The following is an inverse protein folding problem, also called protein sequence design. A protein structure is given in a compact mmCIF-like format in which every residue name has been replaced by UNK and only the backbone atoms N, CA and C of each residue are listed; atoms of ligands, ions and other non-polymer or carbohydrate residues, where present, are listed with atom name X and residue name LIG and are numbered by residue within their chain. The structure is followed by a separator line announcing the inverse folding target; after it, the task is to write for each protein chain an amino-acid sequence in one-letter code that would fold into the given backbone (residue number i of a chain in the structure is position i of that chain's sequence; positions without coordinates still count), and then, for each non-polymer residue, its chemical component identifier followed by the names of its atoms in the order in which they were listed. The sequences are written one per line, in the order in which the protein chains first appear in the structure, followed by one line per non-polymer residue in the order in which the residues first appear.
data_IF_174014229851
#
_entry.id   IF_174014229851
#
_cell.length_a   1.000
_cell.length_b   1.000
_cell.length_c   1.000
_cell.angle_alpha   90.00
_cell.angle_beta   90.00
_cell.angle_gamma   90.00
#
_symmetry.space_group_name_H-M   'P 1'
#
loop_
_entity.id
_entity.type
_entity.pdbx_description
1 polymer ?
#
# COMPACT_ATOMS: atom_id res chain seq x y z
N UNK A 1 7.91 -22.92 6.30
CA UNK A 1 8.12 -22.08 5.33
C UNK A 1 7.54 -20.87 5.72
N UNK A 2 9.05 -20.09 6.43
CA UNK A 2 8.80 -18.40 6.64
C UNK A 2 8.46 -17.58 5.52
N UNK A 3 7.01 -16.73 5.84
CA UNK A 3 6.18 -15.70 4.62
C UNK A 3 6.34 -14.44 5.38
N UNK A 4 6.33 -13.59 4.79
CA UNK A 4 5.44 -12.17 4.50
C UNK A 4 4.33 -12.14 4.66
N UNK A 5 3.04 -11.75 5.31
CA UNK A 5 1.78 -11.75 5.17
C UNK A 5 1.36 -10.36 4.94
N UNK A 6 0.93 -9.76 4.25
CA UNK A 6 0.41 -8.33 3.89
C UNK A 6 -1.26 -8.48 3.57
N UNK A 7 -1.66 -8.24 5.05
CA UNK A 7 -3.27 -7.82 4.85
C UNK A 7 -4.12 -6.45 4.27
N UNK A 8 -4.35 -5.76 4.05
CA UNK A 8 -5.06 -4.47 3.84
C UNK A 8 -5.38 -3.72 5.07
N UNK A 9 -4.85 -2.24 5.37
CA UNK A 9 -4.79 -1.66 6.31
C UNK A 9 -4.26 -1.84 7.40
N UNK A 10 -2.99 -3.18 7.15
CA UNK A 10 -2.19 -3.87 8.36
C UNK A 10 -0.64 -3.75 8.09
N UNK A 11 0.34 -3.30 8.92
CA UNK A 11 1.62 -3.88 8.89
C UNK A 11 1.95 -4.74 8.55
N UNK A 12 2.68 -4.94 7.44
CA UNK A 12 3.29 -6.72 7.38
C UNK A 12 4.00 -7.27 8.09
N UNK A 13 3.49 -8.55 8.23
CA UNK A 13 4.29 -9.62 9.51
C UNK A 13 4.60 -11.11 9.16
N UNK A 14 5.87 -11.42 9.91
CA UNK A 14 5.88 -12.59 9.30
C UNK A 14 5.00 -13.73 10.14
N UNK A 15 5.00 -15.04 9.20
CA UNK A 15 4.61 -15.99 9.81
C UNK A 15 4.65 -17.41 9.27
N UNK A 16 4.96 -18.61 9.81
CA UNK A 16 5.45 -19.84 9.74
C UNK A 16 4.14 -20.38 9.37
N UNK A 17 4.25 -21.09 7.74
CA UNK A 17 3.03 -22.03 7.50
C UNK A 17 3.73 -23.34 6.97
N UNK A 18 2.99 -24.62 6.70
CA UNK A 18 3.47 -25.33 5.86
C UNK A 18 4.01 -25.01 4.14
N UNK A 19 4.64 -26.11 3.61
CA UNK A 19 5.15 -25.68 2.41
C UNK A 19 3.79 -26.51 0.94
N UNK A 20 2.86 -26.93 1.71
CA UNK A 20 1.92 -27.45 0.45
C UNK A 20 1.17 -26.22 0.46
N UNK A 21 0.76 -26.99 -0.88
CA UNK A 21 -0.72 -25.78 -1.67
C UNK A 21 -1.60 -25.20 -0.63
N UNK A 22 -2.32 -26.05 0.15
CA UNK A 22 -3.49 -25.83 1.05
C UNK A 22 -3.21 -24.87 2.13
N UNK A 23 -2.18 -24.52 2.57
CA UNK A 23 -1.34 -24.04 3.65
C UNK A 23 -1.05 -22.74 2.77
N UNK A 24 -0.72 -22.87 1.67
CA UNK A 24 -0.56 -21.29 0.41
C UNK A 24 -2.10 -20.25 0.51
N UNK A 25 -2.88 -21.44 -0.08
CA UNK A 25 -4.12 -20.97 0.06
C UNK A 25 -5.15 -20.39 0.72
N UNK A 26 -4.87 -20.70 2.30
CA UNK A 26 -5.31 -20.27 3.21
C UNK A 26 -5.16 -19.19 3.26
N UNK A 27 -4.08 -18.48 3.09
CA UNK A 27 -3.13 -17.49 4.06
C UNK A 27 -4.13 -16.15 2.61
N UNK A 28 -4.53 -16.38 1.63
CA UNK A 28 -4.68 -15.63 0.33
C UNK A 28 -7.00 -15.95 0.35
N UNK A 29 -6.68 -16.97 0.82
CA UNK A 29 -8.70 -16.95 1.16
C UNK A 29 -9.10 -17.80 -0.07
N UNK A 30 -8.20 -18.43 -1.05
CA UNK A 30 -8.73 -18.76 -2.65
C UNK A 30 -7.22 -19.38 -3.46
N UNK A 31 -7.44 -20.07 -4.41
CA UNK A 31 -6.68 -19.99 -5.19
C UNK A 31 -5.68 -19.11 -5.58
N UNK A 32 -4.21 -19.16 -6.06
CA UNK A 32 -3.22 -18.55 -6.31
C UNK A 32 -2.67 -17.94 -7.17
N UNK A 33 -2.02 -17.20 -7.43
CA UNK A 33 -1.91 -16.32 -8.48
C UNK A 33 -0.35 -15.66 -8.34
N UNK A 34 0.71 -16.08 -8.76
CA UNK A 34 2.01 -15.23 -8.74
C UNK A 34 2.41 -14.19 -9.72
N UNK A 35 2.76 -12.93 -8.79
CA UNK A 35 3.51 -11.72 -9.11
C UNK A 35 4.55 -11.64 -9.12
N UNK A 36 5.36 -11.60 -10.32
CA UNK A 36 7.05 -11.56 -10.31
C UNK A 36 7.37 -9.96 -10.09
N UNK A 37 7.54 -9.36 -8.90
CA UNK A 37 8.31 -8.07 -8.51
C UNK A 37 9.54 -7.99 -7.95
N UNK A 38 10.37 -9.42 -7.83
CA UNK A 38 12.27 -9.25 -7.66
C UNK A 38 12.73 -9.28 -9.18
N UNK A 39 13.67 -8.09 -9.50
CA UNK A 39 13.92 -8.55 -10.57
C UNK A 39 15.22 -9.63 -10.90
N UNK A 40 15.95 -10.42 -9.76
CA UNK A 40 16.41 -11.67 -9.70
C UNK A 40 15.73 -12.65 -9.39
N UNK A 41 14.48 -12.73 -9.25
CA UNK A 41 13.79 -13.82 -8.54
C UNK A 41 14.00 -14.45 -7.76
N UNK A 42 14.58 -13.82 -6.64
CA UNK A 42 14.24 -14.60 -5.21
C UNK A 42 13.30 -14.45 -4.28
N UNK A 43 12.12 -13.90 -4.70
CA UNK A 43 11.02 -13.76 -4.19
C UNK A 43 9.51 -13.82 -4.88
N UNK A 44 8.69 -14.22 -4.88
CA UNK A 44 7.72 -14.22 -5.13
C UNK A 44 6.42 -13.81 -4.23
N UNK A 45 5.89 -12.65 -5.21
CA UNK A 45 4.27 -12.67 -3.97
C UNK A 45 3.01 -13.47 -4.93
N UNK A 46 2.50 -13.62 -3.74
CA UNK A 46 0.97 -14.78 -4.09
C UNK A 46 -0.08 -14.06 -3.62
N UNK A 47 -1.22 -13.62 -4.52
CA UNK A 47 -2.76 -13.46 -3.93
C UNK A 47 -3.55 -14.22 -4.76
N UNK A 48 -5.04 -13.42 -4.45
CA UNK A 48 -5.66 -14.71 -4.85
C UNK A 48 -6.19 -14.04 -5.88
N UNK A 49 -6.35 -15.60 -6.94
CA UNK A 49 -6.69 -15.15 -8.30
C UNK A 49 -8.01 -14.57 -8.83
N UNK A 50 -9.14 -14.81 -7.77
CA UNK A 50 -10.50 -14.10 -8.07
C UNK A 50 -10.73 -12.89 -6.74
N UNK A 51 -9.36 -12.31 -6.64
CA UNK A 51 -9.14 -10.86 -5.74
C UNK A 51 -10.40 -10.19 -6.11
N UNK A 52 -10.32 -9.65 -7.56
CA UNK A 52 -11.29 -8.47 -8.17
C UNK A 52 -13.02 -9.10 -7.90
N UNK A 53 -13.25 -10.17 -8.35
CA UNK A 53 -14.18 -10.41 -8.29
C UNK A 53 -14.71 -11.04 -7.12
N UNK A 54 -14.62 -11.64 -5.67
CA UNK A 54 -14.96 -11.56 -4.83
C UNK A 54 -14.61 -9.81 -4.17
N UNK A 55 -14.67 -8.91 -4.59
CA UNK A 55 -14.50 -7.07 -4.62
C UNK A 55 -13.78 -7.13 -2.88
N UNK A 56 -12.51 -7.88 -3.27
CA UNK A 56 -11.97 -7.46 -1.63
C UNK A 56 -11.06 -6.21 -1.98
N UNK A 57 -10.79 -5.89 -0.80
CA UNK A 57 -10.25 -4.47 -0.78
C UNK A 57 -8.91 -4.20 -0.94
N UNK A 58 -8.52 -2.46 -1.88
CA UNK A 58 -7.39 -2.59 -1.99
C UNK A 58 -6.30 -2.73 -0.89
N UNK A 59 -5.03 -3.36 -1.36
CA UNK A 59 -4.41 -3.69 -0.43
C UNK A 59 -2.99 -2.81 -0.66
N UNK A 60 -1.79 -3.33 -1.48
CA UNK A 60 -0.98 -2.65 -2.28
C UNK A 60 -0.39 -2.85 -3.94
N UNK A 61 0.28 -1.98 -4.05
CA UNK A 61 0.78 -2.07 -5.28
C UNK A 61 2.35 -2.81 -5.20
N UNK A 62 1.99 -4.46 -5.99
CA UNK A 62 3.16 -5.29 -6.30
C UNK A 62 3.54 -5.10 -7.74
N UNK A 63 4.76 -5.02 -7.91
CA UNK A 63 5.29 -4.38 -9.46
C UNK A 63 4.61 -3.31 -10.34
N UNK A 64 3.48 -3.62 -11.15
CA UNK A 64 2.82 -3.39 -11.64
C UNK A 64 1.09 -2.99 -11.35
N UNK A 65 0.58 -4.06 -10.24
CA UNK A 65 -0.43 -4.91 -10.24
C UNK A 65 -0.71 -4.56 -8.70
N UNK A 66 -1.94 -3.38 -8.73
CA UNK A 66 -2.40 -3.02 -7.96
C UNK A 66 -3.50 -4.32 -7.16
N UNK A 67 -3.07 -5.37 -5.93
CA UNK A 67 -3.64 -6.06 -5.30
C UNK A 67 -4.78 -5.94 -4.52
N UNK A 68 -5.77 -6.60 -4.42
CA UNK A 68 -6.84 -6.35 -3.73
C UNK A 68 -6.40 -7.73 -2.95
N UNK A 69 -7.19 -7.39 -1.20
CA UNK A 69 -7.20 -8.89 -0.83
C UNK A 69 -5.98 -9.03 0.10
N UNK A 70 -5.67 -10.15 1.02
CA UNK A 70 -4.45 -10.58 1.56
C UNK A 70 -3.71 -11.32 0.84
N UNK A 71 -2.26 -10.59 0.76
CA UNK A 71 -1.25 -11.63 -0.57
C UNK A 71 -0.08 -11.99 0.37
N UNK A 72 0.83 -12.47 0.56
CA UNK A 72 2.03 -13.17 0.80
C UNK A 72 3.46 -13.24 -0.47
N UNK A 73 4.92 -12.86 0.76
CA UNK A 73 5.47 -12.92 -0.25
C UNK A 73 6.26 -14.57 0.44
N UNK A 74 6.89 -15.09 -0.43
CA UNK A 74 7.85 -16.73 0.09
C UNK A 74 8.85 -16.10 -0.77
N UNK A 75 10.11 -16.97 -0.28
CA UNK A 75 11.31 -16.86 -1.10
C UNK A 75 11.07 -17.64 -2.72
N UNK A 76 12.49 -17.91 -3.43
CA UNK A 76 11.63 -18.60 -5.08
C UNK A 76 13.11 -18.83 -4.97
N UNK A 77 12.98 -20.28 -5.44
CA UNK A 77 14.48 -21.03 -5.99
C UNK A 77 14.61 -21.90 -7.09
N UNK A 78 15.63 -22.51 -7.10
CA UNK A 78 15.68 -23.30 -8.80
C UNK A 78 16.22 -24.62 -8.16
N UNK A 79 15.25 -25.53 -7.84
CA UNK A 79 15.32 -26.60 -7.50
C UNK A 79 16.80 -27.68 -8.36
N UNK A 80 17.28 -28.44 -8.05
CA UNK A 80 17.80 -29.95 -8.63
C UNK A 80 16.82 -30.14 -9.65
N UNK A 81 15.99 -30.38 -10.20
CA UNK A 81 15.27 -30.54 -11.71
C UNK A 81 15.20 -29.34 -12.47
N UNK A 82 15.34 -28.06 -12.23
CA UNK A 82 15.35 -27.04 -12.99
C UNK A 82 13.87 -26.67 -12.95
N UNK A 83 13.12 -26.99 -11.85
CA UNK A 83 11.71 -25.85 -11.78
C UNK A 83 12.00 -25.07 -10.52
N UNK A 84 11.08 -23.84 -10.70
CA UNK A 84 11.10 -22.62 -9.89
C UNK A 84 9.60 -23.53 -8.48
N UNK A 85 10.22 -23.11 -7.32
CA UNK A 85 9.82 -23.61 -6.64
C UNK A 85 9.63 -22.58 -5.25
N UNK A 86 9.46 -22.90 -4.28
CA UNK A 86 8.72 -21.92 -3.26
C UNK A 86 9.48 -22.27 -1.71
N UNK A 87 10.03 -21.24 -0.98
CA UNK A 87 10.74 -21.51 -0.22
C UNK A 87 10.92 -20.30 0.81
N UNK A 88 11.34 -20.47 2.17
CA UNK A 88 11.59 -19.66 3.51
C UNK A 88 12.25 -18.41 2.52
N UNK A 89 11.57 -17.27 3.32
CA UNK A 89 12.54 -16.30 3.27
C UNK A 89 13.66 -15.99 4.06
N UNK A 90 14.65 -15.72 3.95
CA UNK A 90 15.46 -15.02 4.43
C UNK A 90 14.92 -14.08 5.63
N UNK A 91 16.22 -13.80 6.67
CA UNK A 91 15.39 -12.35 7.57
C UNK A 91 16.50 -11.39 7.07
N UNK A 92 17.13 -10.77 6.16
CA UNK A 92 17.21 -10.02 5.22
C UNK A 92 16.14 -9.71 4.00
N UNK A 93 15.39 -10.80 3.50
CA UNK A 93 14.63 -10.73 2.44
C UNK A 93 13.01 -10.21 3.50
N UNK A 94 12.64 -10.53 4.42
CA UNK A 94 11.80 -10.10 5.48
C UNK A 94 11.80 -9.11 6.01
N UNK A 95 13.70 -8.38 5.86
CA UNK A 95 13.40 -7.09 6.57
C UNK A 95 13.25 -6.11 5.09
N UNK A 96 13.63 -6.18 3.76
CA UNK A 96 13.49 -5.61 2.86
C UNK A 96 12.29 -5.80 2.39
N UNK A 97 11.30 -6.90 2.64
CA UNK A 97 9.80 -6.34 1.92
C UNK A 97 9.16 -6.17 2.83
N UNK A 98 9.38 -6.22 4.00
CA UNK A 98 8.52 -5.36 5.16
C UNK A 98 8.64 -3.76 4.99
N UNK A 99 9.51 -2.92 4.83
CA UNK A 99 10.14 -1.57 4.10
C UNK A 99 9.52 -1.75 3.40
N UNK A 100 9.02 -2.30 2.09
CA UNK A 100 9.23 -2.08 0.72
C UNK A 100 7.25 -1.91 1.12
N UNK A 101 6.52 -2.86 2.07
CA UNK A 101 5.00 -2.89 1.74
C UNK A 101 4.61 -2.40 2.68
N UNK A 102 5.71 -1.25 3.60
CA UNK A 102 4.85 -1.15 5.48
C UNK A 102 3.55 0.00 4.95
N UNK A 103 2.99 1.24 4.13
CA UNK A 103 2.33 1.74 3.98
C UNK A 103 1.23 1.31 3.24
N UNK A 104 -0.10 0.95 3.47
CA UNK A 104 -1.35 0.66 3.23
C UNK A 104 -1.57 1.69 2.06
N UNK A 105 -2.43 1.61 0.94
CA UNK A 105 -2.51 2.57 -0.49
C UNK A 105 -3.73 3.75 0.79
N UNK A 106 -4.63 3.31 1.33
CA UNK A 106 -5.73 4.31 2.46
C UNK A 106 -4.93 5.57 3.34
N UNK A 107 -3.83 5.15 3.84
CA UNK A 107 -2.86 6.00 4.38
C UNK A 107 -1.87 6.72 3.35
N UNK A 108 -2.04 6.59 2.04
CA UNK A 108 -1.27 7.31 1.46
C UNK A 108 -2.42 8.54 0.24
N UNK A 109 -3.71 7.91 0.45
CA UNK A 109 -4.61 8.87 -0.34
C UNK A 109 -5.30 9.73 0.60
N UNK A 110 -4.93 9.47 2.35
CA UNK A 110 -5.03 10.33 3.65
C UNK A 110 -3.78 11.43 3.28
N UNK A 111 -2.59 10.97 3.60
CA UNK A 111 -1.45 11.67 3.53
C UNK A 111 -1.70 13.05 2.32
N UNK A 112 -2.35 12.50 0.85
CA UNK A 112 -2.37 13.17 -0.01
C UNK A 112 -3.37 14.19 0.07
N UNK A 113 -4.22 13.69 0.47
CA UNK A 113 -5.17 14.69 0.92
C UNK A 113 -5.14 15.54 2.12
N UNK A 114 -4.71 15.36 3.19
CA UNK A 114 -3.91 16.55 4.25
C UNK A 114 -2.96 17.38 4.27
N UNK A 115 -2.18 16.90 3.14
CA UNK A 115 -1.08 18.08 2.21
C UNK A 115 -2.04 19.54 1.72
N UNK A 116 -3.14 18.94 1.44
CA UNK A 116 -4.01 20.15 0.32
C UNK A 116 -4.41 21.02 1.77
N UNK A 117 -4.80 20.52 2.42
CA UNK A 117 -5.83 21.37 3.74
C UNK A 117 -4.99 22.42 4.79
N UNK A 118 -3.57 22.23 4.20
CA UNK A 118 -2.55 23.09 4.94
C UNK A 118 -2.12 24.63 3.74
N UNK A 119 -2.64 24.57 2.86
CA UNK A 119 -2.59 25.66 1.98
C UNK A 119 -3.45 26.67 1.52
N UNK A 120 -4.81 26.40 2.00
CA UNK A 120 -6.16 27.34 2.07
C UNK A 120 -6.60 27.61 3.21
N UNK A 121 -5.52 28.80 3.97
CA UNK A 121 -5.85 29.57 5.05
C UNK A 121 -6.49 30.78 4.33
N UNK A 122 -7.64 31.49 4.46
CA UNK A 122 -7.46 32.70 3.21
C UNK A 122 -6.97 33.69 4.06
N UNK A 123 -6.43 34.32 3.68
CA UNK A 123 -5.77 35.72 4.33
C UNK A 123 -7.24 36.54 4.99
N UNK A 124 -7.18 36.88 5.78
CA UNK A 124 -8.14 37.21 6.46
C UNK A 124 -8.24 38.84 5.52
N UNK A 125 -8.90 39.26 5.22
CA UNK A 125 -9.63 40.62 4.53
C UNK A 125 -9.58 41.95 6.24
N UNK A 126 -8.51 42.44 6.13
CA UNK A 126 -8.98 43.82 6.84
C UNK A 126 -10.09 44.79 6.34
N UNK A 127 -10.95 44.32 6.66
CA UNK A 127 -12.12 45.14 6.44
C UNK A 127 -12.03 46.58 7.08
N UNK A 128 -12.94 47.71 6.79
CA UNK A 128 -12.72 48.74 7.42
C UNK A 128 -12.08 49.97 7.24
N UNK A 129 -12.03 51.20 6.43
CA UNK A 129 -11.34 52.38 7.06
C UNK A 129 -12.44 53.02 6.28
N UNK A 130 -12.82 54.15 7.45
CA UNK A 130 -13.52 55.42 7.35
C UNK A 130 -13.56 56.60 6.52
N UNK A 131 -14.05 56.68 5.69
CA UNK A 131 -14.47 57.49 4.08
C UNK A 131 -14.25 58.89 4.73
N UNK A 132 -13.22 59.88 4.20
CA UNK A 132 -13.28 61.45 4.50
C UNK A 132 -14.67 61.57 3.57
N UNK A 133 -15.59 62.84 4.46
CA UNK A 133 -16.53 63.50 4.54
C UNK A 133 -15.97 64.87 3.76
N UNK A 134 -16.62 65.28 2.72
CA UNK A 134 -16.04 66.83 2.42
C UNK A 134 -17.13 67.60 2.90
N UNK A 135 -16.18 68.65 3.04
CA UNK A 135 -16.65 69.73 3.76
C UNK A 135 -17.40 70.53 2.47
N UNK A 136 -18.47 71.52 3.11
CA UNK A 136 -19.28 72.47 1.91
C UNK A 136 -19.38 74.18 2.84
N UNK A 137 -18.92 74.78 1.70
CA UNK A 137 -18.76 76.11 1.52
C UNK A 137 -19.90 77.22 2.46
N UNK A 138 -19.55 78.08 3.07
CA UNK A 138 -20.25 79.15 3.56
C UNK A 138 -21.27 80.00 2.95
N UNK A 139 -22.21 80.48 3.81
CA UNK A 139 -23.22 81.75 3.77
C UNK A 139 -24.24 81.47 5.04
N UNK A 140 -24.32 83.13 5.43
CA UNK A 140 -23.81 83.89 5.52
C UNK A 140 -23.84 84.53 6.87
#
# INVERSE_FOLDING_TARGET
MKILVIEPEKAPYEKEIGDDIHDMQAIVGGCIEPIYFEPKETAIAWCNDEFLLNGSQPNRIVGNVLVHGTFFVSGNYMNEYGEWDSCSLTDDQIKKYSEMFETPIIVLEQMQATEIEVENTPDEEMADGPADKPEPEIAM
#
